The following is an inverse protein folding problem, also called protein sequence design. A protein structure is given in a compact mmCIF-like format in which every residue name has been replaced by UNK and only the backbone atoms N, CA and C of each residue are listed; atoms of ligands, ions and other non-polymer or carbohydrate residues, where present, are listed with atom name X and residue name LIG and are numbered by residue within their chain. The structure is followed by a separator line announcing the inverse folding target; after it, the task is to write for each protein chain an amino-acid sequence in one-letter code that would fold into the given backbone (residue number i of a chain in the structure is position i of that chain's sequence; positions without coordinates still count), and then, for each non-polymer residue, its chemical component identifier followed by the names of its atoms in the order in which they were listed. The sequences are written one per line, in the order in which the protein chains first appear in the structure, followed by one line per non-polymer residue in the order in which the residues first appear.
data_IF_217426896603
#
_entry.id   IF_217426896603
#
_cell.length_a   1.000
_cell.length_b   1.000
_cell.length_c   1.000
_cell.angle_alpha   90.00
_cell.angle_beta   90.00
_cell.angle_gamma   90.00
#
_symmetry.space_group_name_H-M   'P 1'
#
loop_
_entity.id
_entity.type
_entity.pdbx_description
1 polymer ?
#
# COMPACT_ATOMS: atom_id res chain seq x y z
N UNK A 1 -3.62 -8.14 15.10
CA UNK A 1 -3.34 -7.45 14.27
C UNK A 1 -4.75 -7.24 13.04
N UNK A 2 -4.95 -6.64 12.87
CA UNK A 2 -6.56 -6.56 11.99
C UNK A 2 -6.61 -6.98 10.43
N UNK A 3 -7.22 -6.79 10.16
CA UNK A 3 -8.18 -7.22 8.27
C UNK A 3 -8.18 -6.23 8.16
N UNK A 4 -8.35 -6.15 6.75
CA UNK A 4 -8.55 -4.65 5.16
C UNK A 4 -10.02 -4.17 5.79
N UNK A 5 -10.98 -4.76 6.23
CA UNK A 5 -12.15 -4.41 6.31
C UNK A 5 -12.31 -3.80 7.73
N UNK A 6 -11.86 -4.66 9.08
CA UNK A 6 -11.68 -3.84 10.10
C UNK A 6 -10.89 -2.48 10.32
N UNK A 7 -9.58 -2.74 9.54
CA UNK A 7 -9.11 -1.40 9.52
C UNK A 7 -9.52 -0.14 9.18
N UNK A 8 -10.57 -0.51 7.70
CA UNK A 8 -11.22 0.76 7.55
C UNK A 8 -12.76 1.38 7.59
N UNK A 9 -12.99 0.32 8.44
CA UNK A 9 -14.46 0.68 9.40
C UNK A 9 -14.14 1.01 10.62
N UNK A 10 -13.52 1.10 11.93
CA UNK A 10 -13.15 1.62 12.83
C UNK A 10 -12.10 0.81 13.80
N UNK A 11 -10.87 0.97 14.42
CA UNK A 11 -10.38 2.32 14.18
C UNK A 11 -9.20 3.13 13.15
N UNK A 12 -9.18 2.01 12.30
CA UNK A 12 -7.96 2.19 11.55
C UNK A 12 -7.46 3.53 10.66
N UNK A 13 -8.78 4.08 10.53
CA UNK A 13 -8.76 5.69 9.98
C UNK A 13 -9.15 6.77 11.23
N UNK A 14 -8.42 7.32 11.60
CA UNK A 14 -8.74 8.15 12.86
C UNK A 14 -8.88 9.57 12.70
N UNK A 15 -9.97 10.41 12.03
CA UNK A 15 -10.38 11.31 12.02
C UNK A 15 -10.15 12.56 12.78
N UNK A 16 -9.05 13.64 11.72
CA UNK A 16 -8.29 14.75 12.85
C UNK A 16 -9.45 16.05 12.59
N UNK A 17 -9.15 17.15 13.48
CA UNK A 17 -9.69 18.73 13.10
C UNK A 17 -8.76 19.45 12.21
N UNK A 18 -8.83 20.19 11.13
CA UNK A 18 -8.68 20.97 10.33
C UNK A 18 -8.00 22.03 11.61
N UNK A 19 -6.87 22.30 11.82
CA UNK A 19 -5.96 23.02 12.78
C UNK A 19 -4.54 23.10 12.02
N UNK A 20 -4.42 22.59 11.11
CA UNK A 20 -2.87 22.29 10.77
C UNK A 20 -2.83 22.79 8.97
N UNK A 21 -2.61 24.14 8.31
CA UNK A 21 -2.30 24.09 7.17
C UNK A 21 -1.30 22.98 6.52
N UNK A 22 -1.35 21.81 6.05
CA UNK A 22 -1.05 20.99 5.78
C UNK A 22 -1.46 20.40 4.86
N UNK A 23 -0.51 19.50 3.49
CA UNK A 23 -1.12 19.13 2.29
C UNK A 23 -1.26 18.07 2.73
N UNK A 24 -1.97 17.41 1.97
CA UNK A 24 -2.35 15.89 1.88
C UNK A 24 -1.10 15.19 0.91
N UNK A 25 0.01 14.43 2.03
CA UNK A 25 0.65 13.49 1.48
C UNK A 25 0.64 12.61 0.23
N UNK A 26 -0.33 12.34 -0.63
CA UNK A 26 -1.02 11.73 -1.07
C UNK A 26 -1.33 12.87 -2.63
N UNK A 27 -2.31 13.59 -2.48
CA UNK A 27 -2.77 14.26 -3.74
C UNK A 27 -1.72 15.99 -3.63
N UNK A 28 -0.71 16.16 -2.48
CA UNK A 28 -0.52 17.64 -2.23
C UNK A 28 -1.21 18.53 -2.76
N UNK A 29 -2.53 18.75 -2.15
CA UNK A 29 -3.51 19.53 -2.36
C UNK A 29 -3.94 19.81 -0.84
N UNK A 30 -4.80 21.01 -0.64
CA UNK A 30 -5.41 21.02 0.47
C UNK A 30 -6.11 19.72 1.26
N UNK A 31 -6.08 19.46 2.51
CA UNK A 31 -6.89 18.49 2.85
C UNK A 31 -8.36 18.74 3.34
N UNK A 32 -8.92 17.50 2.38
CA UNK A 32 -10.88 17.41 3.16
C UNK A 32 -10.55 16.25 3.38
N UNK A 33 -11.26 16.26 5.05
CA UNK A 33 -11.66 15.26 5.49
C UNK A 33 -10.67 14.88 6.08
N UNK A 34 -9.60 15.37 6.99
CA UNK A 34 -8.04 14.83 7.11
C UNK A 34 -8.21 13.96 8.03
N UNK A 35 -7.29 12.77 7.38
CA UNK A 35 -7.30 11.37 8.67
C UNK A 35 -5.87 10.81 9.09
N UNK A 36 -5.53 10.90 9.73
CA UNK A 36 -4.44 9.34 10.40
C UNK A 36 -4.72 8.06 10.40
N UNK A 37 -3.59 7.57 10.41
CA UNK A 37 -3.71 6.09 10.56
C UNK A 37 -3.17 5.58 12.06
N UNK A 38 -4.57 4.51 12.64
CA UNK A 38 -3.90 4.33 13.99
C UNK A 38 -3.28 3.59 13.99
N UNK A 39 -2.55 2.47 12.95
CA UNK A 39 -1.85 1.80 13.33
C UNK A 39 -0.17 2.02 12.92
N UNK A 40 0.01 3.72 12.17
CA UNK A 40 0.93 4.33 12.12
C UNK A 40 1.76 4.74 12.98
N UNK A 41 2.98 5.02 13.52
CA UNK A 41 3.74 6.05 14.30
C UNK A 41 4.16 7.06 13.59
N UNK A 42 4.33 7.03 12.40
CA UNK A 42 4.38 8.42 11.31
C UNK A 42 3.24 9.51 11.53
N UNK A 43 2.41 9.29 11.54
CA UNK A 43 1.14 10.53 12.14
C UNK A 43 0.93 11.24 10.90
N UNK A 44 1.25 11.05 10.17
CA UNK A 44 0.86 11.63 8.48
C UNK A 44 -0.56 11.54 8.25
N UNK A 45 -1.07 12.79 8.13
CA UNK A 45 -2.25 13.47 7.22
C UNK A 45 -2.10 13.05 6.04
N UNK A 46 -3.67 12.84 5.41
CA UNK A 46 -4.23 12.16 4.14
C UNK A 46 -5.56 12.80 4.07
N UNK A 47 -6.29 12.88 2.35
CA UNK A 47 -7.32 13.21 2.76
C UNK A 47 -7.43 11.53 3.08
N UNK A 48 -9.23 11.83 3.41
CA UNK A 48 -9.63 10.24 3.55
C UNK A 48 -9.99 9.51 2.56
N UNK A 49 -10.50 10.01 1.36
CA UNK A 49 -10.03 9.25 -0.01
C UNK A 49 -9.02 8.86 -0.44
N UNK A 50 -8.04 9.76 -0.43
CA UNK A 50 -6.77 9.49 -1.15
C UNK A 50 -6.45 8.23 -0.29
N UNK A 51 -6.06 8.33 0.86
CA UNK A 51 -5.99 6.95 1.84
C UNK A 51 -6.78 5.66 1.60
N UNK A 52 -8.11 5.71 1.38
CA UNK A 52 -8.66 4.81 1.37
C UNK A 52 -8.56 4.14 -0.17
N UNK A 53 -8.39 5.12 -1.28
CA UNK A 53 -7.59 4.81 -2.79
C UNK A 53 -6.77 3.96 -2.61
N UNK A 54 -5.42 4.97 -1.80
CA UNK A 54 -4.21 3.80 -1.40
C UNK A 54 -4.23 2.66 -1.32
N UNK A 55 -5.59 2.16 -0.08
CA UNK A 55 -5.50 1.04 0.49
C UNK A 55 -5.80 -0.41 0.00
N UNK A 56 -6.73 0.57 -1.52
CA UNK A 56 -7.12 -0.64 -2.48
C UNK A 56 -5.94 -1.86 -3.00
N UNK A 57 -4.59 -1.39 -3.15
CA UNK A 57 -3.28 -1.92 -4.06
C UNK A 57 -2.59 -1.94 -3.15
N UNK A 58 -2.54 -1.44 -1.42
CA UNK A 58 -1.67 -1.69 -0.80
C UNK A 58 -1.37 -1.90 0.77
N UNK A 59 -0.97 -2.76 1.11
CA UNK A 59 -1.40 -2.93 2.65
C UNK A 59 -0.60 -2.07 3.57
N UNK A 60 0.42 -0.98 3.01
CA UNK A 60 1.56 -0.91 3.63
C UNK A 60 0.83 1.06 3.78
N UNK A 61 1.11 1.57 5.08
CA UNK A 61 1.35 3.61 4.80
C UNK A 61 2.41 3.72 3.42
N UNK A 62 1.60 4.92 2.89
CA UNK A 62 1.91 5.49 1.74
C UNK A 62 3.11 6.11 2.13
N UNK A 63 3.55 6.46 3.27
CA UNK A 63 4.84 7.71 3.53
C UNK A 63 5.54 6.74 3.94
N UNK A 64 5.56 6.13 4.89
CA UNK A 64 6.79 4.96 5.88
C UNK A 64 6.98 3.76 5.62
N UNK A 65 6.19 2.98 4.50
CA UNK A 65 6.06 1.79 4.08
C UNK A 65 5.76 0.65 5.07
N UNK A 66 5.41 1.07 6.73
CA UNK A 66 4.91 -0.17 7.37
C UNK A 66 3.71 -0.54 6.99
N UNK A 67 3.52 -1.95 7.52
CA UNK A 67 2.33 -2.19 6.99
C UNK A 67 1.25 -1.97 8.11
N UNK A 68 0.37 -1.60 7.74
CA UNK A 68 -1.39 -0.86 8.37
C UNK A 68 -1.84 -2.38 9.09
N UNK A 69 -2.37 -2.90 8.00
CA UNK A 69 -3.07 -4.33 8.15
C UNK A 69 -2.69 -5.74 7.56
N UNK A 70 -3.10 -6.74 8.37
CA UNK A 70 -2.89 -8.10 6.84
C UNK A 70 -3.24 -8.19 5.89
N UNK A 71 -3.01 -8.89 4.99
CA UNK A 71 -3.90 -9.73 3.88
C UNK A 71 -4.41 -10.78 4.68
N UNK A 72 -5.69 -10.74 4.37
CA UNK A 72 -5.94 -12.21 4.43
C UNK A 72 -5.56 -12.87 3.51
N UNK A 73 -4.76 -14.22 3.68
CA UNK A 73 -4.49 -15.22 2.51
C UNK A 73 -5.62 -15.71 2.23
N UNK A 74 -5.93 -15.18 0.35
CA UNK A 74 -6.96 -15.71 -0.46
C UNK A 74 -6.64 -17.75 0.13
N UNK A 75 -7.35 -18.18 1.00
CA UNK A 75 -7.99 -19.63 1.26
C UNK A 75 -9.04 -20.05 -0.37
N UNK A 76 -8.19 -20.36 -1.18
CA UNK A 76 -8.84 -20.95 -2.45
C UNK A 76 -9.72 -22.22 -1.83
N UNK A 77 -10.51 -21.97 -1.29
CA UNK A 77 -11.91 -23.18 -0.57
C UNK A 77 -11.68 -24.33 -1.94
N UNK A 78 -10.65 -24.85 -2.23
CA UNK A 78 -10.41 -25.57 -3.35
C UNK A 78 -9.69 -26.29 -4.07
N UNK A 79 -8.69 -26.90 -2.89
CA UNK A 79 -7.89 -27.84 -2.75
C UNK A 79 -8.09 -29.15 -2.03
N UNK A 80 -8.91 -29.66 -2.61
CA UNK A 80 -9.18 -31.16 -1.87
C UNK A 80 -7.73 -31.84 -1.13
N UNK A 81 -6.83 -31.48 0.25
CA UNK A 81 -5.91 -32.12 1.02
C UNK A 81 -6.04 -33.86 0.71
N UNK A 82 -5.37 -34.41 -0.22
CA UNK A 82 -5.21 -35.46 0.02
C UNK A 82 -4.14 -35.66 1.03
N UNK A 83 -4.56 -36.24 2.47
CA UNK A 83 -3.61 -36.60 3.42
C UNK A 83 -2.91 -37.75 3.01
N UNK A 84 -1.88 -37.38 2.85
CA UNK A 84 -1.30 -38.64 2.53
C UNK A 84 -0.22 -38.67 4.40
N UNK A 85 -0.80 -39.77 5.08
CA UNK A 85 -0.46 -40.27 6.48
C UNK A 85 0.38 -41.11 6.23
N UNK A 86 1.78 -39.91 6.31
CA UNK A 86 3.25 -40.30 6.64
C UNK A 86 3.31 -40.02 8.23
N UNK A 87 3.12 -41.31 9.22
CA UNK A 87 3.70 -41.09 10.18
C UNK A 87 4.87 -40.90 10.15
N UNK A 88 5.65 -40.26 10.19
CA UNK A 88 6.96 -39.88 10.74
C UNK A 88 7.47 -39.11 12.21
N UNK A 89 7.85 -40.53 13.41
CA UNK A 89 7.71 -39.95 14.48
C UNK A 89 8.68 -39.02 15.09
N UNK A 90 9.11 -37.91 14.43
CA UNK A 90 9.81 -37.00 14.73
C UNK A 90 9.17 -35.53 14.62
N UNK A 91 8.56 -34.68 15.44
CA UNK A 91 7.82 -33.74 15.82
C UNK A 91 9.28 -32.10 15.77
N UNK A 92 9.63 -31.83 14.44
CA UNK A 92 10.08 -30.63 14.41
C UNK A 92 9.03 -30.27 13.18
N UNK A 93 8.22 -29.38 13.54
CA UNK A 93 7.05 -28.22 12.84
C UNK A 93 8.28 -27.33 12.68
N UNK A 94 8.78 -26.92 11.06
CA UNK A 94 9.23 -26.17 10.66
C UNK A 94 8.63 -25.32 9.91
N UNK A 95 8.29 -24.36 10.63
CA UNK A 95 8.04 -23.20 9.86
C UNK A 95 8.91 -22.48 8.50
N UNK A 96 8.04 -22.86 7.49
CA UNK A 96 8.66 -22.47 6.39
C UNK A 96 7.83 -21.47 5.89
N UNK A 97 8.55 -19.99 5.97
CA UNK A 97 7.88 -18.63 5.31
C UNK A 97 8.61 -19.04 4.03
N UNK A 98 7.73 -19.08 3.16
CA UNK A 98 8.21 -19.47 1.61
C UNK A 98 7.56 -17.46 1.64
N UNK A 99 8.93 -16.52 1.59
CA UNK A 99 8.69 -15.44 1.43
C UNK A 99 9.77 -15.27 -0.31
N UNK A 100 8.88 -14.55 -1.49
CA UNK A 100 8.57 -14.10 -2.76
C UNK A 100 7.54 -13.75 -3.30
N UNK A 101 7.18 -12.84 -3.76
CA UNK A 101 7.99 -12.61 -4.82
C UNK A 101 7.82 -10.51 -5.07
N UNK A 102 8.63 -9.44 -5.13
CA UNK A 102 8.85 -8.28 -5.55
C UNK A 102 7.67 -7.71 -6.10
N UNK A 103 7.26 -6.80 -5.74
CA UNK A 103 6.26 -5.84 -6.48
C UNK A 103 7.04 -4.34 -7.00
N UNK A 104 7.49 -4.97 -7.80
CA UNK A 104 8.80 -3.60 -8.38
C UNK A 104 7.99 -3.02 -9.38
N UNK A 105 7.38 -1.81 -9.03
CA UNK A 105 7.51 -0.37 -9.00
C UNK A 105 7.76 -0.14 -10.39
N UNK A 106 6.25 -0.56 -11.19
CA UNK A 106 6.24 0.30 -12.73
C UNK A 106 6.35 1.85 -13.04
N UNK A 107 7.29 2.31 -12.69
CA UNK A 107 7.08 3.73 -12.63
C UNK A 107 7.78 4.36 -13.49
N UNK A 108 8.47 3.22 -14.84
CA UNK A 108 9.15 3.57 -15.84
C UNK A 108 8.83 4.25 -17.24
N UNK A 109 7.22 4.05 -17.27
CA UNK A 109 6.19 4.60 -18.13
C UNK A 109 6.12 6.09 -18.45
N UNK A 110 5.85 6.70 -16.96
CA UNK A 110 5.60 8.15 -17.32
C UNK A 110 6.96 8.88 -17.26
N UNK A 111 7.88 8.32 -16.73
CA UNK A 111 9.13 8.89 -16.59
C UNK A 111 10.19 9.13 -18.37
N UNK A 112 9.89 7.94 -18.98
CA UNK A 112 9.99 7.86 -20.50
C UNK A 112 9.30 8.97 -21.36
N UNK A 113 7.74 8.92 -20.78
CA UNK A 113 6.80 10.19 -21.52
C UNK A 113 7.55 11.69 -21.14
N UNK A 114 7.93 12.13 -20.07
CA UNK A 114 8.44 12.94 -19.49
C UNK A 114 9.80 13.74 -20.13
N UNK A 115 10.38 12.76 -19.89
CA UNK A 115 11.92 12.96 -20.90
C UNK A 115 11.79 12.66 -22.60
N UNK A 116 10.83 12.22 -22.94
CA UNK A 116 10.51 12.22 -24.30
C UNK A 116 10.07 13.65 -24.93
N UNK A 117 8.70 14.34 -23.75
CA UNK A 117 8.28 15.43 -24.19
C UNK A 117 9.50 16.85 -23.76
N UNK A 118 10.05 16.78 -22.98
CA UNK A 118 11.38 17.46 -22.67
C UNK A 118 11.99 17.71 -23.76
N UNK A 119 12.25 16.13 -24.20
CA UNK A 119 13.19 16.18 -25.69
C UNK A 119 12.63 17.22 -26.99
N UNK A 120 11.42 16.59 -27.33
CA UNK A 120 10.60 17.08 -28.19
C UNK A 120 10.80 19.12 -28.01
N UNK A 121 10.61 19.46 -26.95
CA UNK A 121 10.38 20.57 -26.33
C UNK A 121 11.60 21.72 -26.76
N UNK A 122 13.15 20.97 -26.31
CA UNK A 122 14.51 21.27 -26.84
C UNK A 122 15.07 21.07 -28.23
N UNK A 123 13.97 20.06 -29.08
CA UNK A 123 14.54 19.96 -30.49
C UNK A 123 13.94 21.34 -31.17
N UNK A 124 12.62 21.90 -30.74
CA UNK A 124 11.62 22.81 -31.33
C UNK A 124 12.35 24.14 -31.45
N UNK A 125 13.44 24.15 -30.09
CA UNK A 125 14.06 25.39 -29.68
C UNK A 125 14.97 25.64 -30.73
N UNK A 126 16.34 24.48 -30.65
CA UNK A 126 17.14 24.23 -31.18
C UNK A 126 16.84 24.79 -32.97
N UNK A 127 15.37 24.77 -33.40
CA UNK A 127 15.19 24.95 -35.25
C UNK A 127 14.64 26.95 -35.29
N UNK A 128 14.89 27.05 -34.36
CA UNK A 128 14.53 28.80 -34.25
C UNK A 128 15.31 30.00 -33.87
#
# INVERSE_FOLDING_TARGET
MQTQDEFLSNPGLVPQQHTVNRDCMICHEELINPVTTSSCECRVLYCRECIVAWFKSSNKCATCATRCYYLKPDYDEGEDYIYNEHEDENGEYRESYLFDVEAQSTCNALQLLILFSVLLFLSIISWQ
#
